data_IF_695551717996
#
_entry.id   IF_695551717996
#
_cell.length_a   1.000
_cell.length_b   1.000
_cell.length_c   1.000
_cell.angle_alpha   90.00
_cell.angle_beta   90.00
_cell.angle_gamma   90.00
#
_symmetry.space_group_name_H-M   'P 1'
#
loop_
_entity.id
_entity.type
_entity.pdbx_description
1 polymer ?
#
# COMPACT_ATOMS: atom_id res chain seq x y z
N UNK A 1 -35.35 -59.30 12.20
CA UNK A 1 -35.50 -57.86 13.07
C UNK A 1 -33.72 -57.58 12.83
N UNK A 2 -32.53 -58.27 12.72
CA UNK A 2 -31.26 -57.83 13.33
C UNK A 2 -30.56 -57.12 11.69
N UNK A 3 -30.87 -56.86 10.42
CA UNK A 3 -30.41 -56.58 9.31
C UNK A 3 -30.79 -54.92 9.92
N UNK A 4 -31.86 -54.29 10.49
CA UNK A 4 -32.63 -53.08 10.51
C UNK A 4 -31.17 -52.08 11.43
N UNK A 5 -30.74 -53.32 12.44
CA UNK A 5 -30.24 -52.66 13.85
C UNK A 5 -28.84 -52.30 13.11
N UNK A 6 -27.99 -52.88 12.27
CA UNK A 6 -26.82 -52.54 11.72
C UNK A 6 -26.65 -51.86 10.82
N UNK A 7 -27.78 -51.25 10.00
CA UNK A 7 -27.87 -50.10 9.25
C UNK A 7 -27.87 -48.60 10.18
N UNK A 8 -28.60 -48.96 11.03
CA UNK A 8 -28.88 -47.61 12.15
C UNK A 8 -27.33 -47.44 12.77
N UNK A 9 -26.61 -47.82 13.35
CA UNK A 9 -25.68 -48.35 14.03
C UNK A 9 -24.58 -47.60 13.05
N UNK A 10 -24.51 -48.35 12.00
CA UNK A 10 -23.71 -47.38 10.78
C UNK A 10 -23.75 -46.27 10.32
N UNK A 11 -25.03 -45.37 10.21
CA UNK A 11 -25.34 -44.52 10.07
C UNK A 11 -25.14 -43.74 11.59
N UNK A 12 -25.24 -43.98 12.26
CA UNK A 12 -24.96 -43.21 13.78
C UNK A 12 -23.19 -43.03 13.93
N UNK A 13 -22.84 -44.48 13.64
CA UNK A 13 -21.17 -44.33 13.29
C UNK A 13 -20.43 -43.22 12.44
N UNK A 14 -21.65 -43.01 11.24
CA UNK A 14 -21.02 -41.97 10.16
C UNK A 14 -21.41 -40.47 10.67
N UNK A 15 -22.35 -40.56 11.17
CA UNK A 15 -23.00 -39.05 11.67
C UNK A 15 -22.20 -38.48 12.82
N UNK A 16 -21.37 -39.54 13.76
CA UNK A 16 -20.39 -39.49 14.57
C UNK A 16 -18.85 -38.76 14.32
N UNK A 17 -18.67 -39.32 12.91
CA UNK A 17 -17.30 -38.87 12.19
C UNK A 17 -17.42 -37.26 11.47
N UNK A 18 -18.72 -37.37 11.00
CA UNK A 18 -19.10 -36.24 10.63
C UNK A 18 -18.79 -35.28 11.48
N UNK A 19 -19.48 -35.32 12.98
CA UNK A 19 -19.02 -34.08 13.86
C UNK A 19 -17.53 -34.16 14.29
N UNK A 20 -17.03 -34.58 13.86
CA UNK A 20 -15.27 -34.31 14.47
C UNK A 20 -14.37 -33.58 13.82
N UNK A 21 -15.09 -32.97 12.65
CA UNK A 21 -14.55 -31.95 11.68
C UNK A 21 -14.60 -31.23 12.34
N UNK A 22 -13.50 -30.25 12.67
CA UNK A 22 -13.41 -28.59 13.04
C UNK A 22 -13.25 -28.29 14.62
N UNK A 23 -11.97 -28.81 15.38
CA UNK A 23 -12.04 -27.92 16.47
C UNK A 23 -10.31 -28.30 16.45
N UNK A 24 -9.71 -27.88 15.72
CA UNK A 24 -8.86 -27.39 15.71
C UNK A 24 -8.64 -25.57 16.05
N UNK A 25 -9.11 -25.11 17.18
CA UNK A 25 -8.73 -24.10 17.81
C UNK A 25 -7.17 -23.57 17.49
N UNK A 26 -6.82 -23.01 16.08
CA UNK A 26 -5.82 -22.58 15.95
C UNK A 26 -5.18 -21.45 17.65
N UNK A 27 -4.16 -22.30 17.67
CA UNK A 27 -3.79 -20.89 19.09
C UNK A 27 -3.44 -19.34 18.33
N UNK A 28 -4.27 -18.51 18.79
CA UNK A 28 -4.08 -17.11 18.29
C UNK A 28 -2.72 -16.98 18.08
N UNK A 29 -2.62 -16.29 16.73
CA UNK A 29 -0.99 -16.01 16.30
C UNK A 29 -0.83 -14.91 17.02
N UNK A 30 0.38 -14.23 17.64
CA UNK A 30 0.55 -13.25 18.33
C UNK A 30 1.22 -12.70 17.09
N UNK A 31 0.40 -11.46 17.79
CA UNK A 31 0.34 -10.06 16.93
C UNK A 31 1.72 -9.39 17.54
N UNK A 32 2.56 -8.42 16.48
CA UNK A 32 3.84 -7.54 16.69
C UNK A 32 2.85 -6.15 15.85
N UNK A 33 3.50 -5.43 16.20
CA UNK A 33 2.85 -4.31 15.58
C UNK A 33 4.45 -3.32 15.92
N UNK A 34 4.51 -2.32 14.49
CA UNK A 34 5.43 -1.14 14.60
C UNK A 34 4.93 0.22 13.73
N UNK A 35 5.84 0.90 14.14
CA UNK A 35 5.52 2.47 13.54
C UNK A 35 6.24 2.68 13.26
N UNK A 36 6.30 3.27 11.42
CA UNK A 36 7.28 4.40 11.06
C UNK A 36 6.76 5.35 10.41
N UNK A 37 7.55 6.79 10.26
CA UNK A 37 7.02 7.98 9.90
C UNK A 37 8.13 8.36 8.70
N UNK A 38 7.27 8.18 7.49
CA UNK A 38 8.11 7.76 6.01
C UNK A 38 7.01 8.48 5.35
N UNK A 39 7.05 9.13 3.92
CA UNK A 39 6.78 9.56 3.51
C UNK A 39 5.19 10.60 3.98
N UNK A 40 6.13 11.63 5.08
CA UNK A 40 5.25 12.59 5.26
C UNK A 40 3.90 12.27 5.93
N UNK A 41 4.02 10.83 6.35
CA UNK A 41 2.91 10.21 7.19
C UNK A 41 3.47 8.84 7.96
N UNK A 42 2.63 9.28 9.24
CA UNK A 42 2.56 7.93 10.34
C UNK A 42 1.99 6.44 9.58
N UNK A 43 2.77 5.71 9.50
CA UNK A 43 2.30 4.45 9.23
C UNK A 43 2.77 3.32 10.59
N UNK A 44 1.22 2.55 10.89
CA UNK A 44 1.14 1.53 11.82
C UNK A 44 1.00 0.19 11.23
N UNK A 45 1.86 -0.93 11.26
CA UNK A 45 2.38 -1.99 10.59
C UNK A 45 2.03 -3.18 11.28
N UNK A 46 1.11 -3.94 11.31
CA UNK A 46 0.90 -5.26 12.03
C UNK A 46 0.61 -6.31 11.46
N UNK A 47 1.47 -7.29 11.94
CA UNK A 47 1.61 -8.73 11.48
C UNK A 47 1.65 -10.04 12.40
N UNK A 48 1.59 -11.41 12.39
CA UNK A 48 0.89 -12.16 12.70
C UNK A 48 1.78 -13.25 12.91
N UNK A 49 2.32 -14.18 13.71
CA UNK A 49 2.65 -15.17 13.76
C UNK A 49 4.44 -14.91 13.93
N UNK A 50 5.22 -16.53 14.05
CA UNK A 50 6.62 -16.92 14.27
C UNK A 50 7.55 -14.96 13.50
N UNK A 51 7.20 -15.32 12.12
CA UNK A 51 7.91 -14.57 11.30
C UNK A 51 7.51 -12.86 11.34
N UNK A 52 7.05 -12.78 12.25
CA UNK A 52 6.19 -11.00 12.04
C UNK A 52 7.30 -9.92 12.10
N UNK A 53 8.28 -10.22 13.83
CA UNK A 53 8.96 -9.23 13.34
C UNK A 53 10.17 -8.96 12.41
N UNK A 54 10.66 -10.00 11.63
CA UNK A 54 11.14 -10.34 10.84
C UNK A 54 10.39 -9.48 9.13
N UNK A 55 9.06 -9.42 9.42
CA UNK A 55 8.46 -9.24 7.92
C UNK A 55 8.04 -7.66 8.43
N UNK A 56 8.18 -6.85 9.49
CA UNK A 56 8.16 -5.92 10.22
C UNK A 56 8.96 -4.89 9.94
N UNK A 57 9.89 -5.73 9.93
CA UNK A 57 11.38 -4.83 10.01
C UNK A 57 11.80 -4.72 8.01
N UNK A 58 11.81 -6.10 8.00
CA UNK A 58 11.54 -5.74 6.08
C UNK A 58 10.63 -4.36 5.93
N UNK A 59 9.78 -4.57 6.10
CA UNK A 59 8.47 -3.60 5.49
C UNK A 59 9.14 -2.61 5.58
N UNK A 60 9.31 -2.39 7.03
CA UNK A 60 9.75 -0.60 7.52
C UNK A 60 10.90 -0.29 6.40
N UNK A 61 12.31 -1.31 6.51
CA UNK A 61 13.06 -1.09 5.33
C UNK A 61 12.80 -0.48 3.96
N UNK A 62 11.42 -1.27 3.08
CA UNK A 62 11.21 -1.12 1.84
C UNK A 62 10.40 0.26 1.89
N UNK A 63 9.58 0.83 3.24
CA UNK A 63 9.24 2.05 3.04
C UNK A 63 9.94 2.83 2.93
N UNK A 64 11.13 3.00 3.36
CA UNK A 64 12.32 3.87 3.69
C UNK A 64 12.89 3.84 2.46
N UNK A 65 13.04 2.67 1.16
CA UNK A 65 13.55 2.72 0.05
C UNK A 65 12.96 3.27 -0.97
N UNK A 66 11.27 3.09 -0.64
CA UNK A 66 10.57 3.91 -1.44
C UNK A 66 10.55 5.14 -1.26
N UNK A 67 10.10 6.06 0.05
CA UNK A 67 10.47 7.39 0.45
C UNK A 67 11.55 7.35 -0.61
N UNK A 68 13.03 7.61 -0.41
CA UNK A 68 14.33 7.82 -0.84
C UNK A 68 14.04 8.04 -2.32
N UNK A 69 13.21 6.89 -3.37
CA UNK A 69 12.98 6.28 -4.61
C UNK A 69 11.69 8.08 -5.05
N UNK A 70 10.86 8.14 -4.04
CA UNK A 70 9.79 8.66 -4.87
C UNK A 70 9.60 10.27 -3.78
N UNK A 71 11.02 10.62 -3.15
CA UNK A 71 10.49 11.69 -2.36
C UNK A 71 10.63 13.11 -3.42
N UNK A 72 9.58 14.05 -3.32
CA UNK A 72 9.62 15.30 -4.27
C UNK A 72 10.64 16.22 -3.63
N UNK A 73 11.39 16.40 -2.45
CA UNK A 73 12.20 17.08 -1.93
C UNK A 73 13.69 16.92 -1.43
N UNK A 74 13.85 15.09 -1.70
CA UNK A 74 15.37 14.97 -1.47
C UNK A 74 16.07 14.90 -3.08
N UNK A 75 16.68 15.47 -3.21
CA UNK A 75 17.48 15.98 -5.01
C UNK A 75 18.08 14.43 -5.54
N UNK A 76 18.39 13.84 -4.99
CA UNK A 76 18.91 12.36 -5.52
C UNK A 76 17.49 11.34 -5.91
N UNK A 77 16.73 11.71 -5.70
CA UNK A 77 15.48 10.72 -5.77
C UNK A 77 15.26 10.68 -7.24
N UNK A 78 14.01 9.70 -7.81
CA UNK A 78 14.17 9.86 -9.15
C UNK A 78 12.76 10.62 -9.50
N UNK A 79 11.62 11.15 -8.62
CA UNK A 79 10.49 11.93 -8.81
C UNK A 79 11.15 13.39 -8.84
N UNK A 80 12.04 13.68 -7.63
CA UNK A 80 12.48 15.04 -7.70
C UNK A 80 13.10 15.17 -9.02
N UNK A 81 13.87 14.62 -9.15
CA UNK A 81 14.93 14.76 -10.90
C UNK A 81 13.86 14.72 -11.86
N UNK A 82 12.85 14.27 -11.96
CA UNK A 82 11.86 14.52 -13.00
C UNK A 82 11.01 15.66 -12.96
N UNK A 83 10.67 15.91 -11.69
CA UNK A 83 10.26 17.36 -11.35
C UNK A 83 10.89 18.32 -11.62
N UNK A 84 12.37 18.30 -12.05
CA UNK A 84 13.05 19.34 -12.30
C UNK A 84 13.66 19.55 -13.48
N UNK A 85 13.08 18.55 -14.06
CA UNK A 85 13.65 18.00 -15.43
C UNK A 85 13.28 19.35 -17.00
N UNK A 86 12.29 19.83 -16.34
CA UNK A 86 11.16 20.99 -17.14
C UNK A 86 10.85 20.41 -19.13
N UNK A 87 10.65 18.74 -18.44
CA UNK A 87 10.33 18.35 -19.67
C UNK A 87 10.93 17.83 -20.51
N UNK A 88 12.28 17.81 -19.75
CA UNK A 88 13.32 16.99 -20.60
C UNK A 88 13.18 15.34 -20.43
N UNK A 89 13.38 14.94 -21.47
CA UNK A 89 13.48 12.92 -20.68
C UNK A 89 14.71 12.65 -19.62
N UNK A 90 13.96 12.07 -18.70
CA UNK A 90 14.58 11.37 -17.70
C UNK A 90 14.92 10.24 -17.21
N UNK A 91 15.87 9.82 -17.05
CA UNK A 91 16.09 8.11 -16.45
C UNK A 91 15.97 7.98 -15.45
N UNK A 92 14.80 7.25 -14.87
CA UNK A 92 14.52 6.46 -13.60
C UNK A 92 14.78 5.32 -13.32
N UNK A 93 14.71 5.07 -12.45
CA UNK A 93 15.00 3.51 -12.07
C UNK A 93 13.53 2.43 -12.66
N UNK A 94 13.15 1.45 -13.05
CA UNK A 94 12.15 0.81 -13.04
C UNK A 94 10.91 0.43 -12.42
N UNK A 95 11.64 0.42 -11.32
CA UNK A 95 10.16 0.70 -10.21
C UNK A 95 9.70 2.32 -10.33
N UNK A 96 10.46 3.10 -10.87
CA UNK A 96 9.78 4.25 -10.74
C UNK A 96 9.30 4.80 -12.30
N UNK A 97 9.52 4.39 -12.97
CA UNK A 97 8.85 4.04 -14.33
C UNK A 97 7.62 3.08 -14.19
N UNK A 98 7.51 1.75 -13.51
CA UNK A 98 6.17 1.35 -13.85
C UNK A 98 5.43 1.93 -12.95
N UNK A 99 5.79 2.63 -11.38
CA UNK A 99 4.34 3.25 -10.85
C UNK A 99 4.25 4.23 -11.80
N UNK A 100 4.67 5.46 -12.11
CA UNK A 100 4.55 6.65 -12.98
C UNK A 100 3.62 6.05 -14.38
N UNK A 101 3.68 4.67 -15.29
CA UNK A 101 3.21 3.86 -16.09
C UNK A 101 1.66 3.79 -15.10
N UNK A 102 1.44 3.39 -14.16
CA UNK A 102 0.32 2.78 -13.34
C UNK A 102 -0.95 4.09 -13.10
N UNK A 103 0.13 5.00 -12.47
CA UNK A 103 -0.67 6.11 -12.55
C UNK A 103 -1.08 7.15 -13.41
N UNK A 104 -0.42 7.13 -14.68
CA UNK A 104 -0.97 7.54 -15.94
C UNK A 104 -2.26 6.62 -16.11
N UNK A 105 -1.85 5.77 -16.53
CA UNK A 105 -3.10 4.90 -16.96
C UNK A 105 -4.25 5.01 -15.75
N UNK A 106 -3.89 5.06 -14.73
CA UNK A 106 -5.08 5.36 -13.84
C UNK A 106 -5.59 6.81 -14.18
N UNK A 107 -4.77 7.88 -14.61
CA UNK A 107 -5.19 9.02 -14.89
C UNK A 107 -6.39 9.32 -16.00
N UNK A 108 -6.08 8.39 -16.73
CA UNK A 108 -6.98 8.10 -18.20
C UNK A 108 -8.22 7.26 -17.71
N UNK A 109 -8.22 6.18 -17.04
CA UNK A 109 -9.35 5.82 -16.42
C UNK A 109 -9.85 5.94 -15.93
N UNK A 110 -10.06 7.26 -14.99
CA UNK A 110 -10.82 7.87 -14.01
C UNK A 110 -10.85 9.62 -14.38
N UNK A 111 -10.56 9.68 -15.86
CA UNK A 111 -11.00 10.61 -16.56
C UNK A 111 -10.10 12.05 -15.61
N UNK A 112 -9.34 12.03 -14.97
CA UNK A 112 -8.35 13.11 -14.36
C UNK A 112 -8.66 13.16 -13.25
N UNK A 113 -9.88 12.11 -12.61
CA UNK A 113 -9.68 12.37 -11.04
C UNK A 113 -8.75 12.46 -10.28
N UNK A 114 -7.67 11.46 -10.72
CA UNK A 114 -6.00 11.05 -10.42
C UNK A 114 -5.58 11.62 -11.33
N UNK A 115 -4.44 13.04 -10.61
CA UNK A 115 -3.44 13.45 -11.91
C UNK A 115 -1.90 13.08 -10.91
N UNK A 116 -1.41 12.48 -11.49
CA UNK A 116 0.09 12.35 -11.24
C UNK A 116 1.15 13.75 -10.91
N UNK A 117 0.65 14.35 -12.21
CA UNK A 117 0.94 15.76 -12.43
C UNK A 117 1.03 17.44 -11.93
N UNK A 118 0.38 16.70 -11.00
CA UNK A 118 -0.31 18.08 -9.88
C UNK A 118 0.61 18.79 -8.82
N UNK A 119 2.18 18.18 -9.20
CA UNK A 119 3.29 18.85 -8.22
C UNK A 119 3.01 20.91 -8.15
N UNK A 120 2.86 20.82 -9.41
CA UNK A 120 2.78 22.68 -9.63
C UNK A 120 1.98 23.28 -8.35
N UNK A 121 0.57 22.50 -8.65
CA UNK A 121 -0.19 23.25 -7.71
C UNK A 121 -0.10 22.74 -6.47
N UNK A 122 0.31 22.00 -5.81
CA UNK A 122 0.55 21.45 -4.38
C UNK A 122 1.97 22.20 -3.91
N UNK A 123 2.52 22.86 -4.52
CA UNK A 123 3.77 23.64 -4.49
C UNK A 123 3.27 25.17 -3.95
N UNK A 124 2.55 25.33 -5.24
CA UNK A 124 1.41 27.04 -5.27
C UNK A 124 0.68 27.01 -4.42
N UNK A 125 -0.06 26.28 -3.55
CA UNK A 125 -0.94 26.11 -2.28
C UNK A 125 0.31 26.05 -0.89
N UNK A 126 1.63 26.05 -1.24
CA UNK A 126 2.50 25.77 0.05
C UNK A 126 2.85 24.37 1.09
N UNK A 127 1.95 23.36 0.41
CA UNK A 127 1.92 22.46 1.23
C UNK A 127 3.08 21.46 1.46
N UNK A 128 4.72 22.19 0.53
CA UNK A 128 5.78 21.03 0.74
C UNK A 128 6.64 21.81 1.30
N UNK A 129 6.30 23.25 1.24
CA UNK A 129 7.43 24.39 2.11
C UNK A 129 7.03 24.71 3.45
N UNK A 130 5.63 24.43 3.49
CA UNK A 130 4.25 24.64 5.10
C UNK A 130 4.08 26.35 4.96
N UNK A 131 4.51 27.02 3.93
CA UNK A 131 3.92 28.24 3.82
C UNK A 131 2.41 28.73 2.85
N UNK A 132 1.30 28.31 3.92
CA UNK A 132 0.20 28.03 3.21
C UNK A 132 -0.48 29.36 2.31
N UNK A 133 -0.75 29.42 1.25
CA UNK A 133 -1.49 30.43 0.79
C UNK A 133 -2.52 30.20 0.00
N UNK A 134 -3.16 30.67 -0.56
CA UNK A 134 -4.50 30.37 -2.01
C UNK A 134 -4.47 30.89 -2.77
N UNK A 135 -4.25 30.28 -4.03
CA UNK A 135 -3.35 30.43 -5.07
C UNK A 135 -4.54 31.31 -6.05
N UNK A 136 -4.50 32.33 -6.54
CA UNK A 136 -5.58 32.98 -7.30
C UNK A 136 -5.78 31.77 -9.13
N UNK A 137 -7.27 31.86 -9.21
CA UNK A 137 -7.26 31.17 -10.62
C UNK A 137 -6.77 31.47 -11.44
N UNK A 138 -5.95 33.01 -11.97
CA UNK A 138 -4.78 33.04 -12.44
C UNK A 138 -3.58 32.12 -12.64
N UNK A 139 -3.25 32.08 -11.27
CA UNK A 139 -1.61 31.65 -11.26
C UNK A 139 -2.40 29.87 -10.97
N UNK A 140 -3.81 29.02 -10.74
CA UNK A 140 -3.98 27.87 -11.04
C UNK A 140 -3.96 27.49 -12.72
N UNK A 141 -4.66 28.55 -13.44
CA UNK A 141 -4.80 28.28 -14.75
C UNK A 141 -3.53 28.00 -15.55
N UNK A 142 -2.35 28.77 -15.31
CA UNK A 142 -0.96 28.66 -15.48
C UNK A 142 -0.22 27.44 -14.96
N UNK A 143 -0.89 27.06 -14.12
CA UNK A 143 0.23 25.87 -13.77
C UNK A 143 -0.69 24.38 -13.86
N UNK A 144 -2.01 24.31 -14.58
CA UNK A 144 -2.75 23.78 -15.22
C UNK A 144 -2.15 23.14 -16.93
#
# INVERSE_FOLDING_TARGET
MWRKRNKFFSFLLLFAVLLSGCSAKSKPEEEHTTGVFAMGTYMALTAYGESAEAALTLSEDRIKELEALWSTTDENSDIYKVNQSGGVRTEVREETAEILQFTLDMAEQTNGSLDPTISPVVTAWGFISGEYHIPTEDELTDLL
#
